data_IF_421771578607
#
_entry.id   IF_421771578607
#
_cell.length_a   1.000
_cell.length_b   1.000
_cell.length_c   1.000
_cell.angle_alpha   90.00
_cell.angle_beta   90.00
_cell.angle_gamma   90.00
#
_symmetry.space_group_name_H-M   'P 1'
#
loop_
_entity.id
_entity.type
_entity.pdbx_description
1 polymer ?
#
# COMPACT_ATOMS: atom_id res chain seq x y z
N UNK A 1 20.36 -13.14 0.09
CA UNK A 1 19.15 -12.95 0.76
C UNK A 1 19.33 -11.81 1.58
N UNK A 2 18.80 -10.32 1.48
CA UNK A 2 18.85 -9.05 2.17
C UNK A 2 18.19 -8.90 2.92
N UNK A 3 18.69 -9.24 4.40
CA UNK A 3 17.98 -8.44 5.73
C UNK A 3 17.30 -7.01 5.89
N UNK A 4 16.12 -7.07 5.16
CA UNK A 4 15.02 -6.08 5.30
C UNK A 4 15.23 -5.16 6.68
N UNK A 5 15.04 -3.71 6.99
CA UNK A 5 14.80 -2.91 7.55
C UNK A 5 13.92 -3.65 9.07
N UNK A 6 13.17 -4.47 8.62
CA UNK A 6 12.34 -4.28 9.55
C UNK A 6 12.87 -5.66 11.07
N UNK A 7 13.19 -6.42 10.00
CA UNK A 7 13.96 -7.85 10.59
C UNK A 7 15.34 -7.33 11.77
N UNK A 8 15.91 -6.41 11.57
CA UNK A 8 17.19 -5.67 12.39
C UNK A 8 16.45 -5.03 13.29
N UNK A 9 14.34 -4.16 12.87
CA UNK A 9 14.21 -3.19 14.49
C UNK A 9 13.63 -4.47 15.36
N UNK A 10 13.40 -5.55 14.68
CA UNK A 10 12.52 -6.59 14.94
C UNK A 10 12.94 -7.20 16.30
N UNK A 11 14.81 -7.88 15.86
CA UNK A 11 15.62 -8.18 16.32
C UNK A 11 16.11 -7.43 17.75
N UNK A 12 16.18 -6.00 17.66
CA UNK A 12 16.72 -5.02 18.43
C UNK A 12 15.62 -4.80 19.74
N UNK A 13 14.19 -5.20 19.31
CA UNK A 13 12.68 -4.88 20.09
C UNK A 13 13.23 -6.04 21.20
N UNK A 14 13.20 -7.38 20.11
CA UNK A 14 13.36 -8.34 21.26
C UNK A 14 14.23 -8.25 22.68
N UNK A 15 15.68 -7.83 21.64
CA UNK A 15 16.70 -7.58 22.96
C UNK A 15 16.55 -6.90 23.78
N UNK A 16 16.20 -5.41 23.35
CA UNK A 16 15.88 -4.36 24.35
C UNK A 16 14.76 -4.75 25.24
N UNK A 17 13.83 -5.68 24.92
CA UNK A 17 12.50 -5.83 25.86
C UNK A 17 13.20 -7.27 27.01
N UNK A 18 14.10 -7.99 26.74
CA UNK A 18 14.44 -8.79 27.42
C UNK A 18 15.40 -8.04 28.48
N UNK A 19 16.34 -7.36 28.02
CA UNK A 19 17.59 -6.68 28.65
C UNK A 19 16.75 -5.73 30.16
N UNK A 20 15.65 -5.29 30.03
CA UNK A 20 14.65 -4.45 30.52
C UNK A 20 14.05 -4.99 31.28
N UNK A 21 13.26 -6.47 30.95
CA UNK A 21 12.65 -7.34 31.74
C UNK A 21 13.98 -7.66 32.91
N UNK A 22 15.47 -8.06 32.51
CA UNK A 22 15.98 -8.24 33.14
C UNK A 22 16.56 -7.22 34.50
N UNK A 23 16.82 -5.95 33.60
CA UNK A 23 17.28 -4.96 34.53
C UNK A 23 15.98 -4.77 35.78
N UNK A 24 14.39 -5.07 35.51
CA UNK A 24 13.38 -4.84 36.47
C UNK A 24 13.04 -5.75 36.70
N UNK A 25 14.18 -6.87 36.58
CA UNK A 25 13.75 -8.25 37.92
C UNK A 25 12.98 -8.80 37.83
N UNK A 26 11.63 -8.57 36.69
CA UNK A 26 10.49 -9.53 36.20
C UNK A 26 11.29 -10.93 36.07
N UNK A 27 10.08 -12.10 36.43
CA UNK A 27 10.09 -13.36 36.17
C UNK A 27 9.50 -13.95 34.69
N UNK A 28 10.43 -14.40 34.30
CA UNK A 28 10.34 -14.73 32.59
C UNK A 28 10.28 -13.96 31.74
N UNK A 29 11.04 -13.26 31.59
CA UNK A 29 11.87 -11.86 30.44
C UNK A 29 11.10 -12.32 29.04
N UNK A 30 11.24 -14.01 28.97
CA UNK A 30 10.69 -14.66 27.57
C UNK A 30 9.58 -13.49 27.05
N UNK A 31 8.08 -13.59 28.21
CA UNK A 31 7.05 -12.92 27.72
C UNK A 31 7.36 -11.54 27.25
N UNK A 32 8.07 -10.56 27.92
CA UNK A 32 8.46 -9.42 27.09
C UNK A 32 9.23 -9.43 25.62
N UNK A 33 9.54 -9.99 25.02
CA UNK A 33 10.22 -10.57 24.11
C UNK A 33 9.21 -10.42 23.15
N UNK A 34 8.23 -11.89 23.58
CA UNK A 34 7.07 -11.75 22.68
C UNK A 34 6.23 -11.21 22.55
N UNK A 35 5.54 -10.23 23.58
CA UNK A 35 5.12 -8.99 23.02
C UNK A 35 5.72 -8.02 22.32
N UNK A 36 6.72 -7.44 22.37
CA UNK A 36 7.63 -7.10 21.48
C UNK A 36 7.69 -7.10 20.08
N UNK A 37 7.77 -8.96 19.82
CA UNK A 37 7.67 -9.06 18.53
C UNK A 37 6.00 -9.17 17.97
N UNK A 38 4.81 -9.17 18.98
CA UNK A 38 3.60 -8.99 18.25
C UNK A 38 3.73 -7.05 17.95
N UNK A 39 4.22 -6.32 19.05
CA UNK A 39 3.91 -4.85 19.00
C UNK A 39 4.88 -4.31 17.35
N UNK A 40 5.38 -4.75 17.11
CA UNK A 40 6.21 -3.97 16.07
C UNK A 40 5.53 -3.86 15.30
N UNK A 41 5.54 -2.58 14.30
CA UNK A 41 4.54 -1.99 13.82
C UNK A 41 5.76 -1.34 12.65
N UNK A 42 4.74 -0.95 10.90
CA UNK A 42 5.49 -0.79 9.64
C UNK A 42 6.02 0.90 9.96
N UNK A 43 4.92 1.60 11.24
CA UNK A 43 4.92 2.96 10.88
C UNK A 43 4.78 3.69 12.56
N UNK A 44 5.25 4.53 13.20
CA UNK A 44 5.32 5.16 14.18
C UNK A 44 3.78 4.91 14.59
N UNK A 45 3.41 6.05 13.91
CA UNK A 45 1.73 6.09 14.35
C UNK A 45 0.96 4.84 14.57
N UNK A 46 1.33 3.99 13.90
CA UNK A 46 0.38 2.28 14.15
C UNK A 46 0.82 2.02 15.35
N UNK A 47 2.40 2.32 15.33
CA UNK A 47 3.23 1.84 16.87
C UNK A 47 2.48 2.59 18.11
N UNK A 48 2.13 3.83 17.79
CA UNK A 48 0.95 4.64 19.32
C UNK A 48 -0.18 3.76 19.49
N UNK A 49 -0.87 3.94 18.04
CA UNK A 49 -2.07 3.18 18.24
C UNK A 49 -2.15 1.57 18.91
N UNK A 50 -1.00 1.09 18.46
CA UNK A 50 -0.83 -0.11 19.05
C UNK A 50 -0.67 -0.22 20.54
N UNK A 51 0.10 0.80 21.28
CA UNK A 51 0.04 0.87 22.64
C UNK A 51 -1.39 1.07 22.93
N UNK A 52 -1.67 1.81 23.22
CA UNK A 52 -3.49 2.48 23.54
C UNK A 52 -4.12 0.86 23.61
N UNK A 53 -4.21 0.32 22.24
CA UNK A 53 -4.74 -0.92 21.62
C UNK A 53 -4.49 -1.69 22.78
N UNK A 54 -2.96 -2.74 23.02
CA UNK A 54 -2.44 -3.60 23.73
C UNK A 54 -2.58 -3.23 24.80
N UNK A 55 -2.62 -1.91 25.52
CA UNK A 55 -3.27 -1.95 26.71
C UNK A 55 -4.52 -2.21 27.16
N UNK A 56 -5.25 -1.89 26.45
CA UNK A 56 -6.93 -2.49 26.25
C UNK A 56 -7.21 -3.66 26.29
N UNK A 57 -6.12 -4.50 25.25
CA UNK A 57 -6.87 -5.74 24.93
C UNK A 57 -6.06 -6.58 26.00
N UNK A 58 -4.83 -6.58 26.76
CA UNK A 58 -4.27 -7.10 27.48
C UNK A 58 -4.94 -7.34 28.63
N UNK A 59 -5.43 -5.86 29.49
CA UNK A 59 -6.10 -5.75 30.51
C UNK A 59 -7.13 -6.31 30.32
N UNK A 60 -8.27 -6.66 29.44
CA UNK A 60 -9.75 -6.97 29.32
C UNK A 60 -8.83 -8.57 29.58
N UNK A 61 -8.32 -8.98 28.62
CA UNK A 61 -7.45 -10.84 28.51
C UNK A 61 -7.13 -10.98 30.53
N UNK A 62 -6.70 -10.21 31.03
CA UNK A 62 -5.92 -10.14 32.11
C UNK A 62 -7.25 -10.38 33.13
N UNK A 63 -8.09 -9.42 33.28
CA UNK A 63 -9.54 -9.10 34.10
C UNK A 63 -9.89 -10.70 34.00
N UNK A 64 -10.44 -11.18 32.62
CA UNK A 64 -11.45 -12.37 32.34
C UNK A 64 -10.52 -13.34 32.79
N UNK A 65 -9.36 -13.22 32.45
CA UNK A 65 -8.30 -14.96 33.59
C UNK A 65 -8.81 -15.03 35.17
N UNK A 66 -8.30 -13.59 35.89
CA UNK A 66 -8.77 -14.02 36.89
C UNK A 66 -10.24 -14.02 37.63
N UNK A 67 -11.26 -13.44 37.02
CA UNK A 67 -12.46 -13.30 37.13
C UNK A 67 -12.99 -15.42 36.82
N UNK A 68 -12.77 -15.46 35.97
CA UNK A 68 -12.90 -16.82 35.54
C UNK A 68 -12.06 -18.17 36.34
N UNK A 69 -10.80 -18.14 36.80
CA UNK A 69 -9.77 -18.84 37.23
C UNK A 69 -10.71 -18.89 39.10
N UNK A 70 -11.19 -17.78 39.51
CA UNK A 70 -11.63 -18.09 40.77
C UNK A 70 -12.88 -18.49 40.62
N UNK A 71 -14.13 -18.16 39.87
CA UNK A 71 -14.98 -18.69 40.05
C UNK A 71 -15.42 -20.20 38.98
N UNK A 72 -14.15 -20.50 37.51
CA UNK A 72 -14.49 -21.90 37.44
C UNK A 72 -13.30 -22.53 37.70
N UNK A 73 -11.76 -22.30 37.61
CA UNK A 73 -10.84 -22.90 37.93
C UNK A 73 -10.00 -22.87 36.36
N UNK A 74 -8.79 -23.46 36.56
CA UNK A 74 -8.15 -23.71 35.17
C UNK A 74 -7.79 -24.53 34.04
N UNK A 75 -9.53 -25.51 34.71
CA UNK A 75 -9.60 -26.33 33.51
C UNK A 75 -9.56 -26.55 32.22
N UNK A 76 -8.46 -27.00 31.11
CA UNK A 76 -8.88 -26.40 30.04
C UNK A 76 -9.47 -26.32 29.10
N UNK A 77 -11.10 -26.79 29.08
CA UNK A 77 -12.28 -26.60 28.77
C UNK A 77 -12.64 -24.83 29.05
N UNK A 78 -12.52 -24.28 30.58
CA UNK A 78 -12.59 -23.14 30.85
C UNK A 78 -11.66 -22.35 30.45
N UNK A 79 -10.66 -22.66 29.98
CA UNK A 79 -9.08 -21.63 29.43
C UNK A 79 -9.77 -21.02 28.34
N UNK A 80 -9.97 -22.33 27.20
CA UNK A 80 -10.86 -22.03 25.95
C UNK A 80 -11.97 -21.45 25.70
N UNK A 81 -13.43 -21.80 26.17
CA UNK A 81 -14.16 -20.87 26.63
C UNK A 81 -13.87 -19.52 26.90
N UNK A 82 -13.00 -18.86 28.15
CA UNK A 82 -12.84 -17.84 28.15
C UNK A 82 -11.49 -16.78 26.90
N UNK A 83 -11.33 -17.58 26.30
CA UNK A 83 -10.13 -17.40 24.80
C UNK A 83 -11.19 -16.67 24.45
N UNK A 84 -12.77 -17.40 24.01
CA UNK A 84 -13.59 -17.25 23.04
C UNK A 84 -14.18 -15.39 23.69
N UNK A 85 -14.44 -15.82 25.00
CA UNK A 85 -14.76 -14.18 25.28
C UNK A 85 -14.31 -13.38 25.37
N UNK A 86 -12.70 -13.62 25.72
CA UNK A 86 -11.96 -12.58 25.02
C UNK A 86 -11.60 -11.79 23.38
N UNK A 87 -11.39 -13.02 22.83
CA UNK A 87 -11.92 -12.85 21.29
C UNK A 87 -12.80 -11.81 20.86
N UNK A 88 -14.18 -12.10 21.38
CA UNK A 88 -15.45 -11.22 21.32
C UNK A 88 -15.50 -9.99 21.97
N UNK A 89 -15.21 -9.88 22.87
CA UNK A 89 -14.67 -8.59 23.68
C UNK A 89 -13.85 -7.95 22.73
N UNK A 90 -12.83 -8.12 22.58
CA UNK A 90 -11.77 -7.43 21.29
C UNK A 90 -12.26 -7.10 19.91
N UNK A 91 -13.18 -8.23 19.51
CA UNK A 91 -13.92 -7.76 18.30
C UNK A 91 -14.69 -6.51 18.39
N UNK A 92 -15.38 -6.90 19.81
CA UNK A 92 -16.65 -5.41 19.96
C UNK A 92 -15.75 -4.50 20.20
N UNK A 93 -14.50 -4.34 20.76
CA UNK A 93 -13.65 -3.17 20.82
C UNK A 93 -12.90 -3.18 19.53
N UNK A 94 -13.08 -3.33 18.80
CA UNK A 94 -12.12 -2.99 17.32
C UNK A 94 -10.97 -3.10 17.45
N UNK A 95 -10.37 -3.61 18.49
CA UNK A 95 -9.07 -3.75 18.46
C UNK A 95 -8.64 -5.53 18.32
N UNK A 96 -9.25 -5.66 16.91
CA UNK A 96 -8.75 -6.88 16.58
C UNK A 96 -6.78 -7.56 16.66
N UNK A 97 -6.49 -6.32 16.02
CA UNK A 97 -4.73 -6.74 15.76
C UNK A 97 -4.51 -7.64 17.40
N UNK A 98 -4.78 -6.93 18.47
CA UNK A 98 -4.10 -7.48 19.68
C UNK A 98 -4.86 -9.14 20.20
N UNK A 99 -5.82 -9.09 19.77
CA UNK A 99 -6.15 -10.78 19.84
C UNK A 99 -4.89 -11.90 20.07
N UNK A 100 -4.13 -11.66 19.18
CA UNK A 100 -3.09 -12.97 19.53
C UNK A 100 -2.11 -12.47 20.70
N UNK A 101 -2.08 -11.51 21.21
CA UNK A 101 -1.06 -11.20 22.33
C UNK A 101 -1.99 -11.14 23.82
N UNK A 102 -3.61 -10.75 23.85
CA UNK A 102 -4.53 -11.19 24.56
C UNK A 102 -4.79 -12.69 25.29
N UNK A 103 -4.48 -13.05 23.95
CA UNK A 103 -5.21 -14.89 23.87
C UNK A 103 -3.53 -15.51 25.20
N UNK A 104 -2.67 -15.32 24.71
CA UNK A 104 -1.56 -15.31 25.06
C UNK A 104 -1.50 -14.88 26.60
N UNK A 105 -1.96 -14.05 27.15
CA UNK A 105 -2.34 -13.28 28.39
C UNK A 105 -2.76 -14.19 29.19
N UNK A 106 -4.26 -14.86 28.46
CA UNK A 106 -4.97 -15.42 29.16
C UNK A 106 -4.37 -17.05 29.17
N UNK A 107 -3.77 -17.35 28.82
CA UNK A 107 -3.34 -18.54 28.95
C UNK A 107 -2.50 -18.72 29.80
N UNK A 108 -1.45 -17.93 29.76
CA UNK A 108 -0.30 -18.04 30.90
C UNK A 108 -0.84 -17.77 32.35
N UNK A 109 -1.34 -16.48 32.53
CA UNK A 109 -2.08 -16.28 33.77
C UNK A 109 -3.15 -17.52 34.00
N UNK A 110 -3.89 -18.43 33.26
CA UNK A 110 -4.68 -19.57 33.34
C UNK A 110 -3.98 -20.48 34.08
N UNK A 111 -2.91 -20.90 33.36
CA UNK A 111 -1.89 -22.12 33.86
C UNK A 111 -1.16 -21.83 35.07
N UNK A 112 -0.79 -20.65 35.20
CA UNK A 112 -0.40 -20.76 36.56
C UNK A 112 -0.80 -21.21 37.86
N UNK A 113 0.00 -22.01 38.79
CA UNK A 113 -0.45 -22.64 39.68
C UNK A 113 0.28 -21.99 40.86
N UNK A 114 0.24 -20.79 40.76
CA UNK A 114 0.86 -19.55 41.92
C UNK A 114 -0.02 -19.40 42.85
N UNK A 115 0.42 -19.67 44.53
CA UNK A 115 -0.64 -19.09 45.60
C UNK A 115 -1.18 -17.31 45.35
N UNK A 116 0.34 -16.64 44.56
CA UNK A 116 0.07 -15.50 44.46
C UNK A 116 -0.81 -15.02 43.02
N UNK A 117 -1.69 -15.83 43.04
CA UNK A 117 -2.41 -15.26 41.33
C UNK A 117 -2.37 -13.42 41.31
N UNK A 118 -2.87 -13.29 41.82
CA UNK A 118 -2.92 -11.47 41.52
C UNK A 118 -1.27 -10.75 41.13
N UNK A 119 -0.33 -11.46 41.84
CA UNK A 119 0.72 -10.54 41.69
C UNK A 119 1.71 -10.99 39.99
N UNK A 120 1.11 -12.13 40.17
CA UNK A 120 1.56 -13.18 38.44
C UNK A 120 0.79 -12.45 37.78
N UNK A 121 -0.28 -11.78 37.66
CA UNK A 121 -0.81 -11.57 36.81
C UNK A 121 -0.07 -10.01 36.55
N UNK A 122 -0.35 -8.98 37.68
CA UNK A 122 0.62 -8.30 37.09
C UNK A 122 1.68 -8.00 36.79
N UNK A 123 3.00 -8.73 37.38
CA UNK A 123 3.96 -9.07 36.90
C UNK A 123 3.85 -9.53 35.08
N UNK A 124 3.01 -10.38 34.74
CA UNK A 124 3.07 -10.64 33.21
C UNK A 124 2.53 -9.38 32.88
N UNK A 125 1.36 -8.34 33.12
CA UNK A 125 0.83 -7.89 32.47
C UNK A 125 2.10 -6.30 32.32
N UNK A 126 2.67 -6.52 33.17
CA UNK A 126 4.21 -5.33 33.10
C UNK A 126 5.28 -5.76 32.07
N UNK A 127 5.74 -7.18 32.22
CA UNK A 127 6.09 -7.57 31.41
C UNK A 127 5.93 -7.60 29.60
N UNK A 128 4.89 -7.46 29.83
CA UNK A 128 3.84 -7.33 28.14
C UNK A 128 4.22 -5.77 27.71
N UNK A 129 3.86 -4.82 28.85
CA UNK A 129 4.13 -3.57 28.48
C UNK A 129 5.56 -3.06 27.58
N UNK A 130 6.35 -3.78 28.75
CA UNK A 130 7.72 -3.48 28.86
C UNK A 130 8.05 -4.18 27.03
N UNK A 131 7.27 -4.87 26.53
CA UNK A 131 8.05 -5.57 25.09
C UNK A 131 7.40 -4.54 24.29
N UNK A 132 5.67 -3.74 24.42
CA UNK A 132 5.39 -3.12 23.62
C UNK A 132 5.98 -1.80 23.36
N UNK A 133 5.78 -1.20 25.21
CA UNK A 133 7.17 0.04 25.01
C UNK A 133 8.23 -0.16 24.59
N UNK A 134 9.13 -1.31 24.18
CA UNK A 134 10.39 -1.40 23.64
C UNK A 134 10.00 -1.46 21.99
N UNK A 135 9.15 -2.63 21.76
CA UNK A 135 8.89 -1.95 20.18
C UNK A 135 8.50 -0.86 20.09
N UNK A 136 8.01 -0.25 20.40
CA UNK A 136 7.59 1.44 20.67
C UNK A 136 9.18 2.44 20.08
N UNK A 137 9.74 2.13 21.18
CA UNK A 137 11.32 2.95 21.23
C UNK A 137 11.67 2.79 20.24
N UNK A 138 12.00 1.35 19.85
CA UNK A 138 12.92 1.30 18.69
C UNK A 138 12.29 1.77 17.24
N UNK A 139 10.95 1.42 16.84
CA UNK A 139 10.26 2.06 15.96
C UNK A 139 10.57 3.72 15.92
N UNK A 140 10.88 4.21 17.21
CA UNK A 140 10.55 5.16 16.86
C UNK A 140 12.61 6.12 16.49
N UNK A 141 13.29 5.47 17.35
CA UNK A 141 14.57 5.69 17.20
C UNK A 141 14.87 5.02 15.36
N UNK A 142 14.84 4.35 15.39
CA UNK A 142 15.26 3.81 13.75
C UNK A 142 13.66 4.27 12.58
N UNK A 143 14.35 5.11 12.29
CA UNK A 143 13.09 6.10 11.53
C UNK A 143 12.26 5.20 10.40
N UNK A 144 11.07 5.50 10.13
CA UNK A 144 10.47 4.68 8.87
C UNK A 144 11.45 4.89 7.53
N UNK A 145 11.21 4.06 6.77
CA UNK A 145 12.23 4.43 5.49
C UNK A 145 11.16 4.98 4.77
N UNK A 146 11.85 5.94 3.94
CA UNK A 146 11.44 6.54 3.05
C UNK A 146 10.52 6.05 2.16
N UNK A 147 9.18 6.12 2.68
CA UNK A 147 7.65 6.20 1.87
C UNK A 147 7.51 6.79 0.71
N UNK A 148 7.88 8.17 0.66
CA UNK A 148 7.53 8.91 -0.51
C UNK A 148 8.26 8.11 -1.74
N UNK A 149 9.60 7.90 -1.75
CA UNK A 149 10.09 7.45 -2.65
C UNK A 149 9.87 6.33 -3.02
N UNK A 150 9.66 5.08 -2.49
CA UNK A 150 9.01 3.86 -2.68
C UNK A 150 8.24 3.69 -3.10
N UNK A 151 7.47 4.72 -2.96
CA UNK A 151 5.82 5.10 -3.36
C UNK A 151 6.02 5.39 -4.80
N UNK A 152 6.81 6.27 -5.15
CA UNK A 152 7.18 6.86 -6.80
C UNK A 152 7.56 6.07 -7.14
N UNK A 153 8.68 4.72 -7.20
CA UNK A 153 9.55 4.12 -7.61
C UNK A 153 8.63 2.90 -7.93
N UNK A 154 7.40 2.51 -7.24
CA UNK A 154 6.53 1.54 -7.01
C UNK A 154 5.54 1.92 -8.40
N UNK A 155 4.82 2.90 -8.04
CA UNK A 155 4.43 3.83 -9.19
C UNK A 155 4.38 3.55 -10.69
N UNK A 156 6.30 4.29 -10.66
CA UNK A 156 6.77 4.89 -12.26
C UNK A 156 6.89 2.54 -12.78
N UNK A 157 7.38 2.41 -12.00
CA UNK A 157 7.99 1.03 -12.24
C UNK A 157 6.11 -0.01 -12.62
N UNK A 158 5.56 0.08 -11.99
CA UNK A 158 4.66 -0.34 -12.52
C UNK A 158 4.00 0.27 -13.98
N UNK A 159 4.17 1.53 -13.87
CA UNK A 159 3.55 2.27 -15.07
C UNK A 159 4.15 1.70 -16.44
N UNK A 160 5.70 1.71 -15.92
CA UNK A 160 6.52 1.12 -17.59
C UNK A 160 6.42 -0.03 -17.74
N UNK A 161 5.74 -0.95 -17.09
CA UNK A 161 5.27 -2.51 -17.12
C UNK A 161 3.99 -2.11 -17.51
N UNK A 162 3.08 -1.69 -18.03
CA UNK A 162 1.57 -1.77 -18.07
C UNK A 162 1.71 -1.10 -19.96
N UNK A 163 2.91 0.10 -19.39
CA UNK A 163 2.83 0.36 -21.12
C UNK A 163 3.83 -0.23 -21.96
N UNK A 164 4.83 -0.77 -21.59
CA UNK A 164 5.38 -1.96 -22.46
C UNK A 164 4.26 -2.80 -22.95
N UNK A 165 3.18 -3.68 -22.15
CA UNK A 165 2.65 -4.10 -22.46
C UNK A 165 1.46 -3.43 -23.52
N UNK A 166 0.85 -2.29 -22.99
CA UNK A 166 -0.06 -1.53 -24.07
C UNK A 166 0.96 -2.06 -25.41
N UNK A 167 1.90 -1.41 -25.32
CA UNK A 167 2.82 -1.50 -27.13
C UNK A 167 2.75 -2.68 -27.92
N UNK A 168 3.01 -3.82 -26.98
CA UNK A 168 3.12 -4.99 -27.28
C UNK A 168 1.76 -5.84 -28.11
N UNK A 169 0.60 -5.35 -27.16
CA UNK A 169 -0.68 -5.75 -27.81
C UNK A 169 -1.07 -5.16 -28.88
N UNK A 170 -0.88 -3.60 -29.26
CA UNK A 170 -1.31 -2.74 -30.02
C UNK A 170 -0.18 -3.20 -31.61
N UNK A 171 0.76 -3.91 -31.05
CA UNK A 171 1.82 -4.30 -32.21
C UNK A 171 1.44 -5.82 -32.94
N UNK A 172 0.38 -6.46 -31.98
CA UNK A 172 0.42 -7.91 -32.72
C UNK A 172 1.26 -8.88 -32.61
N UNK A 173 2.52 -8.06 -31.52
CA UNK A 173 3.61 -8.60 -30.98
C UNK A 173 4.32 -9.93 -29.93
N UNK A 174 2.74 -10.26 -29.36
CA UNK A 174 2.39 -10.71 -27.99
C UNK A 174 1.88 -12.24 -28.19
N UNK A 175 2.20 -13.30 -27.97
CA UNK A 175 1.75 -14.69 -27.86
C UNK A 175 0.82 -14.79 -26.35
N UNK A 176 -0.63 -14.60 -26.47
CA UNK A 176 -1.75 -14.62 -25.49
C UNK A 176 -1.16 -15.22 -24.03
N UNK A 177 -0.65 -16.49 -24.13
CA UNK A 177 -0.59 -17.59 -22.92
C UNK A 177 0.38 -16.50 -21.80
N UNK A 178 1.92 -15.63 -22.43
CA UNK A 178 2.52 -14.83 -21.59
C UNK A 178 1.92 -13.68 -20.92
N UNK A 179 0.70 -13.05 -21.60
CA UNK A 179 0.03 -11.68 -21.04
C UNK A 179 -0.67 -11.94 -19.98
N UNK A 180 -1.48 -13.21 -19.71
CA UNK A 180 -2.46 -13.09 -18.75
C UNK A 180 -1.99 -13.57 -17.78
N UNK A 181 -0.44 -14.32 -17.32
CA UNK A 181 0.10 -14.41 -16.26
C UNK A 181 0.86 -12.84 -15.45
N UNK A 182 1.04 -12.00 -16.80
CA UNK A 182 1.61 -10.99 -15.87
C UNK A 182 0.79 -9.76 -15.45
N UNK A 183 -0.81 -10.00 -16.44
CA UNK A 183 -2.25 -9.11 -16.16
C UNK A 183 -1.82 -9.67 -14.94
N UNK A 184 -1.83 -10.94 -14.10
CA UNK A 184 -2.02 -11.33 -12.78
C UNK A 184 -1.21 -10.48 -12.28
N UNK A 185 -0.09 -10.48 -12.31
CA UNK A 185 0.94 -9.90 -11.03
C UNK A 185 1.06 -8.50 -11.26
N UNK A 186 0.14 -7.92 -12.24
CA UNK A 186 0.64 -6.42 -12.37
C UNK A 186 -1.06 -6.10 -11.45
N UNK A 187 -2.32 -6.87 -11.51
CA UNK A 187 -3.48 -6.50 -10.22
C UNK A 187 -2.56 -6.72 -9.05
N UNK A 188 -1.56 -7.91 -8.47
CA UNK A 188 -0.66 -7.83 -7.28
C UNK A 188 -0.38 -6.54 -6.80
N UNK A 189 0.56 -6.12 -8.06
CA UNK A 189 1.34 -4.51 -7.93
C UNK A 189 0.44 -3.19 -8.03
N UNK A 190 -0.71 -3.53 -8.00
CA UNK A 190 -2.11 -2.62 -7.65
C UNK A 190 -2.16 -2.39 -6.33
N UNK A 191 -2.32 -3.24 -5.88
CA UNK A 191 -2.49 -3.76 -4.32
C UNK A 191 -1.16 -3.17 -3.54
N UNK A 192 -0.15 -3.56 -3.63
CA UNK A 192 0.82 -3.42 -3.07
C UNK A 192 1.12 -1.93 -3.22
N UNK A 193 1.12 -0.49 -4.18
CA UNK A 193 0.95 0.22 -4.70
C UNK A 193 -0.13 1.03 -3.59
N UNK A 194 -1.11 0.56 -3.33
CA UNK A 194 -2.30 1.80 -2.33
C UNK A 194 -1.72 1.45 -1.06
N UNK A 195 -1.12 -0.04 -0.73
CA UNK A 195 -0.40 0.05 0.49
C UNK A 195 0.79 0.94 0.89
N UNK A 196 1.41 1.37 0.00
CA UNK A 196 2.43 2.31 0.33
C UNK A 196 2.08 3.68 -0.02
N UNK A 197 1.11 4.32 -0.45
CA UNK A 197 0.10 4.99 -0.13
C UNK A 197 -0.60 5.69 1.11
N UNK A 198 -1.17 4.15 1.38
CA UNK A 198 -1.66 4.84 2.77
C UNK A 198 0.07 4.63 4.43
N UNK A 199 1.03 3.88 4.02
CA UNK A 199 2.04 4.10 4.95
C UNK A 199 2.66 5.33 5.02
N UNK A 200 2.69 6.46 3.19
CA UNK A 200 2.65 7.91 3.10
C UNK A 200 1.89 8.37 3.74
N UNK A 201 0.63 8.61 3.45
CA UNK A 201 -0.57 8.83 4.41
C UNK A 201 -0.37 9.06 5.70
N UNK A 202 0.46 8.39 6.50
CA UNK A 202 -0.20 8.05 7.66
C UNK A 202 0.90 8.57 8.61
N UNK A 203 2.66 8.55 7.39
CA UNK A 203 3.75 9.08 8.16
C UNK A 203 3.52 10.48 8.58
N UNK A 204 3.89 10.98 9.55
CA UNK A 204 3.60 12.46 10.43
C UNK A 204 4.78 13.00 9.59
N UNK A 205 4.52 14.21 9.39
CA UNK A 205 5.90 15.63 8.98
C UNK A 205 6.17 15.68 10.00
N UNK A 206 7.36 15.65 11.00
CA UNK A 206 7.66 16.41 12.25
C UNK A 206 8.01 17.78 12.41
N UNK A 207 7.92 18.37 10.95
CA UNK A 207 7.88 19.73 11.16
C UNK A 207 6.64 21.06 10.61
N UNK A 208 5.62 21.48 11.21
CA UNK A 208 4.97 22.09 10.57
C UNK A 208 4.83 23.01 9.23
N UNK A 209 5.68 23.42 8.83
CA UNK A 209 6.25 24.12 7.45
C UNK A 209 6.36 22.83 6.47
N UNK A 210 5.83 21.71 6.26
CA UNK A 210 6.03 20.97 5.16
C UNK A 210 4.87 19.71 4.79
N UNK A 211 3.67 20.22 6.33
CA UNK A 211 2.37 19.58 5.90
C UNK A 211 1.18 20.39 4.82
N UNK A 212 1.77 21.19 4.48
CA UNK A 212 1.37 21.53 2.97
C UNK A 212 1.53 20.81 1.79
N UNK A 213 2.92 21.19 1.74
CA UNK A 213 3.32 20.35 0.12
C UNK A 213 3.46 19.11 0.56
N UNK A 214 3.54 17.85 1.95
CA UNK A 214 3.25 16.60 2.15
C UNK A 214 1.52 16.55 1.46
N UNK A 215 0.60 17.60 1.70
CA UNK A 215 -0.82 17.47 1.16
C UNK A 215 -1.22 17.55 0.25
N UNK A 216 -0.30 18.52 -0.41
CA UNK A 216 -0.46 18.42 -1.84
C UNK A 216 0.57 17.08 -2.90
N UNK A 217 1.89 16.70 -2.07
CA UNK A 217 2.15 15.32 -3.01
C UNK A 217 1.12 14.21 -2.68
N UNK A 218 0.28 13.78 -1.81
CA UNK A 218 -0.29 12.74 -1.17
C UNK A 218 -2.06 12.98 -2.19
N UNK A 219 -1.85 14.57 -2.95
CA UNK A 219 -3.12 14.45 -3.71
C UNK A 219 -2.23 14.13 -5.41
N UNK A 220 -1.53 14.61 -5.79
CA UNK A 220 -0.32 13.75 -6.70
C UNK A 220 -0.48 12.40 -7.19
N UNK A 221 0.29 11.95 -5.78
CA UNK A 221 0.46 10.57 -5.53
C UNK A 221 -1.04 9.71 -5.69
N UNK A 222 -2.10 10.26 -5.33
CA UNK A 222 -3.68 9.63 -5.82
C UNK A 222 -3.80 10.13 -6.87
N UNK A 223 -3.26 11.11 -7.80
CA UNK A 223 -3.71 10.98 -9.32
C UNK A 223 -3.42 10.27 -9.98
N UNK A 224 -1.06 10.09 -9.57
CA UNK A 224 -0.46 9.19 -10.57
C UNK A 224 -0.98 7.94 -10.30
N UNK A 225 -1.63 7.36 -9.43
CA UNK A 225 -2.10 5.68 -8.87
C UNK A 225 -3.57 5.70 -9.84
N UNK A 226 -4.46 6.53 -10.06
CA UNK A 226 -5.56 6.70 -10.40
C UNK A 226 -5.35 6.72 -12.05
N UNK A 227 -4.30 7.01 -12.58
CA UNK A 227 -3.90 7.63 -13.86
C UNK A 227 -3.12 6.02 -14.38
N UNK A 228 -2.16 5.46 -13.53
CA UNK A 228 -1.79 3.95 -13.69
C UNK A 228 -2.72 2.60 -13.66
N UNK A 229 -3.87 2.99 -12.66
CA UNK A 229 -5.15 1.99 -12.87
C UNK A 229 -5.81 2.33 -14.17
N UNK A 230 -6.12 3.42 -14.66
CA UNK A 230 -6.77 3.74 -15.62
C UNK A 230 -6.56 2.80 -17.36
N UNK A 231 -4.51 3.12 -17.17
CA UNK A 231 -3.87 2.53 -17.84
C UNK A 231 -3.92 0.44 -18.10
N UNK A 232 -4.26 -0.02 -16.54
CA UNK A 232 -4.17 -1.26 -16.75
C UNK A 232 -5.51 -1.43 -16.92
N UNK A 233 -6.54 -0.42 -16.50
CA UNK A 233 -8.41 -0.89 -17.00
C UNK A 233 -8.02 -1.13 -18.47
N UNK A 234 -7.51 0.26 -19.54
CA UNK A 234 -7.13 -0.27 -20.61
C UNK A 234 -6.75 -1.23 -21.60
N UNK A 235 -5.38 -1.95 -20.82
CA UNK A 235 -4.48 -3.13 -21.23
C UNK A 235 -5.75 -4.32 -21.17
N UNK A 236 -6.12 -4.16 -20.16
CA UNK A 236 -7.08 -5.28 -19.76
C UNK A 236 -8.10 -5.27 -20.57
N UNK A 237 -8.88 -4.75 -21.09
CA UNK A 237 -9.73 -4.32 -22.21
C UNK A 237 -9.43 -4.61 -23.57
N UNK A 238 -7.75 -4.02 -24.05
CA UNK A 238 -7.33 -4.28 -25.46
C UNK A 238 -6.72 -5.65 -25.17
N UNK A 239 -6.54 -6.67 -24.20
CA UNK A 239 -6.31 -8.18 -24.39
C UNK A 239 -7.45 -8.19 -24.81
N UNK A 240 -8.74 -8.25 -24.18
CA UNK A 240 -10.12 -8.78 -24.07
C UNK A 240 -10.43 -8.80 -25.07
N UNK A 241 -9.78 -7.89 -25.93
CA UNK A 241 -10.72 -7.53 -27.42
C UNK A 241 -9.76 -7.25 -28.41
N UNK A 242 -8.65 -8.11 -28.20
CA UNK A 242 -6.99 -8.38 -28.97
C UNK A 242 -7.49 -8.87 -30.66
N UNK A 243 -8.46 -10.38 -31.23
CA UNK A 243 -9.35 -10.06 -32.11
C UNK A 243 -10.09 -9.41 -32.74
N UNK A 244 -10.85 -8.68 -32.35
CA UNK A 244 -11.46 -7.88 -32.66
C UNK A 244 -10.40 -5.63 -32.85
N UNK A 245 -9.39 -5.89 -32.75
CA UNK A 245 -8.55 -4.27 -32.65
C UNK A 245 -7.83 -5.59 -34.01
N UNK A 246 -7.44 -6.34 -34.16
CA UNK A 246 -6.93 -6.98 -35.60
C UNK A 246 -7.52 -7.20 -36.73
N UNK A 247 -8.82 -7.39 -36.67
CA UNK A 247 -9.71 -7.12 -37.94
C UNK A 247 -10.33 -5.85 -38.20
N UNK A 248 -10.23 -4.86 -37.27
CA UNK A 248 -10.45 -3.48 -37.66
C UNK A 248 -9.83 -3.03 -39.00
N UNK A 249 -10.42 -2.28 -39.77
CA UNK A 249 -9.78 -1.43 -40.99
C UNK A 249 -8.62 -0.49 -40.78
N UNK A 250 -7.35 -0.86 -41.19
CA UNK A 250 -5.92 -0.20 -41.32
C UNK A 250 -5.96 1.44 -40.95
N UNK A 251 -6.81 2.07 -41.47
CA UNK A 251 -6.39 3.34 -40.45
C UNK A 251 -6.93 3.72 -39.93
N UNK A 252 -7.86 3.01 -39.45
CA UNK A 252 -8.24 2.85 -37.57
C UNK A 252 -7.25 2.16 -36.33
N UNK A 253 -6.97 1.26 -37.03
CA UNK A 253 -5.72 0.89 -36.40
C UNK A 253 -4.42 1.19 -35.99
N UNK A 254 -3.94 2.14 -37.41
CA UNK A 254 -2.92 3.46 -37.13
C UNK A 254 -3.24 4.52 -36.20
N UNK A 255 -4.48 4.55 -36.46
CA UNK A 255 -4.50 5.65 -35.52
C UNK A 255 -4.74 5.83 -33.98
N UNK A 256 -5.55 4.14 -33.62
CA UNK A 256 -5.42 3.76 -32.23
C UNK A 256 -3.77 3.59 -32.26
N UNK A 257 -2.92 3.05 -32.56
CA UNK A 257 -1.46 2.86 -31.82
C UNK A 257 -1.44 4.32 -32.16
N UNK A 258 -1.32 4.84 -32.76
CA UNK A 258 -0.61 6.49 -32.65
C UNK A 258 -1.01 7.25 -31.85
N UNK A 259 -2.26 7.26 -31.17
CA UNK A 259 -2.99 7.41 -29.77
C UNK A 259 -2.47 7.29 -28.83
N UNK A 260 -2.24 5.98 -28.39
CA UNK A 260 -1.90 4.84 -27.52
C UNK A 260 -0.66 5.33 -27.09
N UNK A 261 0.39 5.11 -28.58
CA UNK A 261 1.66 5.48 -28.12
C UNK A 261 2.05 7.01 -27.42
N UNK A 262 1.09 8.03 -28.45
CA UNK A 262 1.55 9.18 -28.19
C UNK A 262 0.87 9.59 -25.82
N UNK A 263 -0.06 8.84 -25.70
CA UNK A 263 -0.63 8.68 -24.24
C UNK A 263 0.19 8.37 -23.48
N UNK A 264 0.53 6.70 -23.69
CA UNK A 264 1.68 6.32 -23.16
C UNK A 264 2.90 6.84 -22.84
N UNK A 265 3.79 7.41 -24.05
CA UNK A 265 4.66 8.29 -24.11
C UNK A 265 4.34 9.52 -23.08
N UNK A 266 3.26 10.30 -23.12
CA UNK A 266 2.75 11.43 -22.28
C UNK A 266 3.05 10.84 -21.01
N UNK A 267 2.36 9.25 -20.61
CA UNK A 267 2.12 9.57 -18.60
C UNK A 267 3.72 9.27 -18.32
N UNK A 268 5.04 8.27 -19.46
CA UNK A 268 6.25 8.26 -18.79
C UNK A 268 6.71 9.68 -18.68
N UNK A 269 6.38 10.14 -19.42
CA UNK A 269 7.12 12.30 -19.67
C UNK A 269 6.82 12.94 -18.08
N UNK A 270 5.16 12.76 -18.00
CA UNK A 270 4.54 13.32 -16.55
C UNK A 270 5.27 12.94 -15.31
N UNK A 271 5.75 11.83 -15.53
CA UNK A 271 6.45 10.84 -14.00
C UNK A 271 7.77 11.49 -13.73
N UNK A 272 8.73 11.38 -15.33
CA UNK A 272 9.66 11.88 -15.74
C UNK A 272 9.95 13.60 -15.21
N UNK A 273 8.54 14.25 -15.67
CA UNK A 273 8.71 15.63 -15.29
C UNK A 273 8.71 15.66 -14.11
N UNK A 274 7.79 14.82 -12.84
CA UNK A 274 7.33 14.97 -11.65
C UNK A 274 8.77 15.07 -10.90
N UNK A 275 9.67 14.01 -11.20
CA UNK A 275 11.07 14.00 -10.52
C UNK A 275 12.03 14.76 -11.27
N UNK A 276 11.89 16.16 -11.83
CA UNK A 276 13.03 17.23 -12.21
C UNK A 276 14.11 16.62 -13.53
N UNK A 277 13.81 15.25 -13.80
CA UNK A 277 14.66 14.18 -14.61
C UNK A 277 14.51 15.06 -15.95
N UNK A 278 13.46 15.68 -16.50
CA UNK A 278 13.19 16.11 -17.82
C UNK A 278 13.13 17.49 -17.50
N UNK A 279 13.38 18.93 -18.52
CA UNK A 279 12.89 20.40 -18.33
C UNK A 279 11.71 20.30 -19.49
N UNK A 280 10.52 20.59 -18.78
CA UNK A 280 9.56 21.46 -19.19
C UNK A 280 9.01 21.94 -20.87
N UNK A 281 10.18 22.17 -21.58
CA UNK A 281 10.13 22.26 -23.11
C UNK A 281 9.83 21.06 -24.01
N UNK A 282 9.24 19.80 -23.56
CA UNK A 282 9.57 18.74 -24.93
C UNK A 282 7.72 18.92 -24.87
N UNK A 283 7.13 19.66 -24.58
CA UNK A 283 5.68 19.33 -24.71
C UNK A 283 4.85 19.41 -25.55
N UNK A 284 5.98 20.06 -26.65
CA UNK A 284 5.30 21.01 -28.17
C UNK A 284 4.71 20.14 -28.83
N UNK A 285 4.64 18.23 -28.76
CA UNK A 285 3.82 17.62 -29.80
C UNK A 285 2.72 16.97 -29.20
N UNK A 286 2.43 17.16 -27.84
CA UNK A 286 1.15 16.79 -27.23
C UNK A 286 0.12 16.98 -27.11
N UNK A 287 -0.23 17.73 -27.86
CA UNK A 287 -1.45 18.48 -28.20
C UNK A 287 -2.25 17.70 -29.01
N UNK A 288 -1.61 16.91 -29.88
CA UNK A 288 -2.36 16.13 -31.23
C UNK A 288 -2.46 14.57 -30.45
N UNK A 289 -1.59 14.27 -29.22
CA UNK A 289 -2.11 12.76 -28.68
C UNK A 289 -3.19 12.90 -27.33
N UNK A 290 -3.28 13.68 -27.19
CA UNK A 290 -4.80 14.33 -26.41
C UNK A 290 -5.97 14.97 -26.93
N UNK A 291 -5.41 14.95 -28.28
CA UNK A 291 -6.71 15.59 -28.96
C UNK A 291 -8.02 14.60 -29.09
N UNK A 292 -9.00 14.18 -28.75
CA UNK A 292 -10.13 13.19 -28.59
C UNK A 292 -11.29 13.68 -29.51
N UNK A 293 -10.88 14.76 -29.89
CA UNK A 293 -11.99 15.14 -31.27
C UNK A 293 -11.42 13.92 -32.45
N UNK A 294 -10.18 14.45 -32.66
CA UNK A 294 -10.29 13.62 -33.92
C UNK A 294 -10.74 11.95 -34.05
N UNK A 295 -9.92 11.35 -32.95
CA UNK A 295 -10.84 9.74 -32.42
C UNK A 295 -12.30 10.27 -32.37
N UNK A 296 -12.74 10.61 -31.37
CA UNK A 296 -14.05 10.40 -32.10
C UNK A 296 -14.62 11.09 -33.56
N UNK A 297 -14.22 11.89 -33.88
CA UNK A 297 -14.83 11.96 -35.43
C UNK A 297 -14.15 10.95 -36.18
N UNK A 298 -13.36 10.06 -36.06
CA UNK A 298 -13.30 9.24 -37.11
C UNK A 298 -14.02 8.09 -36.79
N UNK A 299 -14.14 7.39 -35.64
CA UNK A 299 -15.13 6.68 -34.94
C UNK A 299 -16.37 6.60 -35.43
N UNK A 300 -17.43 8.24 -35.07
CA UNK A 300 -18.15 8.40 -35.87
C UNK A 300 -18.62 7.94 -37.19
N UNK A 301 -17.01 8.49 -37.79
CA UNK A 301 -17.34 7.81 -39.40
C UNK A 301 -17.47 6.47 -39.68
N UNK A 302 -17.36 5.77 -38.76
CA UNK A 302 -17.12 4.29 -39.13
C UNK A 302 -18.11 3.91 -38.33
N UNK A 303 -18.96 4.59 -37.63
CA UNK A 303 -20.53 3.73 -37.25
C UNK A 303 -21.33 4.24 -38.04
N UNK A 304 -21.40 4.95 -38.88
CA UNK A 304 -22.60 5.41 -39.80
C UNK A 304 -23.02 4.69 -40.85
N UNK A 305 -21.92 3.69 -40.80
CA UNK A 305 -22.13 2.68 -41.95
C UNK A 305 -23.08 1.33 -41.55
N UNK A 306 -24.12 1.00 -42.22
CA UNK A 306 -24.68 -0.23 -41.54
C UNK A 306 -24.47 -1.29 -41.48
N UNK A 307 -23.46 -1.69 -42.53
CA UNK A 307 -22.42 -3.17 -42.32
C UNK A 307 -21.69 -3.33 -41.10
N UNK A 308 -21.10 -2.54 -40.28
CA UNK A 308 -19.77 -2.30 -39.30
C UNK A 308 -20.79 -2.52 -37.70
N UNK A 309 -21.81 -3.56 -37.71
CA UNK A 309 -22.31 -3.69 -36.63
C UNK A 309 -21.34 -4.29 -35.37
N UNK A 310 -20.75 -5.21 -35.96
CA UNK A 310 -19.33 -6.20 -35.46
C UNK A 310 -18.94 -5.04 -34.38
N UNK A 311 -18.27 -3.57 -35.27
CA UNK A 311 -17.47 -3.11 -34.28
C UNK A 311 -18.09 -2.03 -33.09
N UNK A 312 -19.15 -2.69 -32.77
CA UNK A 312 -19.95 -2.09 -31.27
C UNK A 312 -19.19 -2.66 -30.42
N UNK A 313 -18.49 -3.87 -30.48
CA UNK A 313 -17.80 -4.49 -29.10
C UNK A 313 -16.84 -3.80 -28.85
N UNK A 314 -16.00 -2.76 -29.59
CA UNK A 314 -14.84 -1.86 -29.12
C UNK A 314 -14.73 -0.61 -28.65
N UNK A 315 -16.70 -0.45 -28.51
CA UNK A 315 -17.32 0.83 -27.29
C UNK A 315 -16.42 1.01 -26.14
N UNK A 316 -16.39 -0.05 -25.77
CA UNK A 316 -15.26 -0.23 -24.17
C UNK A 316 -13.90 0.23 -24.44
N UNK A 317 -13.20 -0.08 -25.39
CA UNK A 317 -11.84 -0.01 -25.50
C UNK A 317 -11.56 1.80 -26.23
N UNK A 318 -13.01 1.90 -26.78
CA UNK A 318 -12.55 4.18 -27.08
C UNK A 318 -12.60 4.65 -25.69
N UNK A 319 -13.97 4.16 -25.19
CA UNK A 319 -14.55 4.55 -23.82
C UNK A 319 -13.00 4.96 -22.88
N UNK A 320 -12.48 3.66 -22.80
CA UNK A 320 -11.09 3.69 -21.71
C UNK A 320 -9.85 4.80 -22.16
N UNK A 321 -9.23 4.58 -23.55
CA UNK A 321 -9.09 5.88 -24.44
C UNK A 321 -8.89 7.05 -23.60
N UNK A 322 -10.20 7.42 -24.00
CA UNK A 322 -10.86 8.93 -23.68
C UNK A 322 -10.47 9.20 -22.06
N UNK A 323 -11.10 7.90 -21.36
CA UNK A 323 -10.76 8.26 -19.75
C UNK A 323 -9.18 8.47 -19.44
N UNK A 324 -8.59 7.86 -20.45
CA UNK A 324 -6.93 7.62 -20.09
C UNK A 324 -6.72 8.87 -20.01
N UNK A 325 -6.72 9.33 -21.45
CA UNK A 325 -6.32 11.05 -21.97
C UNK A 325 -6.67 11.67 -20.63
N UNK A 326 -8.00 11.53 -20.66
CA UNK A 326 -8.54 12.87 -19.27
C UNK A 326 -7.89 12.41 -17.95
N UNK A 327 -7.30 11.39 -17.29
CA UNK A 327 -6.50 11.48 -16.55
C UNK A 327 -5.08 11.51 -16.40
N UNK A 328 -4.97 11.88 -17.56
CA UNK A 328 -3.63 12.13 -18.17
C UNK A 328 -3.34 13.40 -18.12
N UNK A 329 -4.54 14.25 -18.78
CA UNK A 329 -4.41 15.70 -18.59
C UNK A 329 -4.66 16.26 -17.10
N UNK A 330 -5.51 15.72 -16.05
CA UNK A 330 -5.76 16.40 -14.28
C UNK A 330 -3.95 15.53 -14.12
N UNK A 331 -3.70 14.72 -14.48
CA UNK A 331 -2.32 14.66 -13.08
C UNK A 331 -1.41 15.72 -14.08
N UNK A 332 -1.40 16.17 -15.59
CA UNK A 332 -0.41 17.26 -16.15
C UNK A 332 -0.79 18.19 -15.27
N UNK A 333 -2.13 18.69 -14.64
CA UNK A 333 -2.20 20.21 -14.46
C UNK A 333 -1.86 19.81 -13.01
N UNK A 334 -2.34 18.94 -12.22
CA UNK A 334 -1.63 18.90 -10.95
C UNK A 334 0.34 18.81 -10.84
N UNK A 335 0.92 18.27 -11.44
CA UNK A 335 2.14 18.24 -11.84
C UNK A 335 2.71 19.49 -12.00
N UNK A 336 1.76 20.37 -13.48
CA UNK A 336 2.35 21.97 -13.01
C UNK A 336 1.82 22.87 -12.00
N UNK A 337 0.77 22.85 -11.21
CA UNK A 337 0.33 23.62 -10.04
C UNK A 337 1.66 23.24 -9.54
N UNK A 338 2.10 22.31 -9.10
CA UNK A 338 2.69 21.73 -7.71
C UNK A 338 4.73 22.40 -8.54
N UNK A 339 4.89 22.41 -9.41
CA UNK A 339 6.35 22.65 -9.45
C UNK A 339 6.06 24.02 -9.65
N UNK A 340 4.95 25.33 -10.11
CA UNK A 340 4.97 26.65 -10.16
C UNK A 340 4.97 26.71 -8.40
N UNK A 341 4.22 26.16 -7.26
CA UNK A 341 4.27 26.86 -6.23
C UNK A 341 5.82 26.06 -5.10
N UNK A 342 6.30 25.00 -5.71
CA UNK A 342 7.11 24.34 -4.54
C UNK A 342 8.47 24.07 -5.96
N UNK A 343 8.87 24.61 -6.29
CA UNK A 343 10.18 24.51 -6.69
C UNK A 343 11.69 23.33 -5.98
N UNK A 344 11.46 24.44 -4.54
CA UNK A 344 12.68 23.69 -3.60
C UNK A 344 12.05 22.94 -3.09
N UNK A 345 10.77 21.57 -2.97
CA UNK A 345 10.23 20.85 -2.19
C UNK A 345 10.14 19.33 -3.25
N UNK A 346 10.21 20.22 -4.70
CA UNK A 346 10.46 18.93 -5.84
C UNK A 346 11.45 17.85 -5.91
N UNK A 347 12.32 18.33 -5.06
CA UNK A 347 13.35 16.47 -4.69
C UNK A 347 13.14 15.90 -3.84
N UNK A 348 11.78 15.02 -4.63
CA UNK A 348 12.22 13.33 -4.40
C UNK A 348 13.72 12.94 -4.21
N UNK A 349 14.19 13.24 -2.79
CA UNK A 349 15.71 12.76 -2.61
C UNK A 349 15.94 11.08 -3.56
N UNK A 350 16.47 11.21 -4.89
CA UNK A 350 16.49 10.22 -5.12
C UNK A 350 18.10 10.03 -5.47
N UNK A 351 19.02 10.41 -4.99
CA UNK A 351 20.19 10.22 -4.72
C UNK A 351 21.07 9.25 -4.05
N UNK A 352 19.40 8.77 -3.45
CA UNK A 352 19.88 6.94 -3.06
C UNK A 352 18.92 6.34 -3.48
N UNK A 353 19.59 5.57 -5.03
CA UNK A 353 19.49 4.61 -5.52
C UNK A 353 19.35 3.60 -4.29
N UNK A 354 17.90 3.32 -3.61
CA UNK A 354 17.66 2.45 -2.75
C UNK A 354 18.53 0.84 -2.68
N UNK A 355 19.63 0.86 -2.45
CA UNK A 355 20.52 -0.09 -2.85
C UNK A 355 19.60 -1.09 -1.66
N UNK A 356 19.10 -2.10 -2.12
CA UNK A 356 17.58 -3.01 -1.47
C UNK A 356 17.52 -3.53 -0.16
#
# INVERSE_FOLDING_TARGET
MKLGARMIKTGLAISLSIYLAMLFQLDQPVYAAIAATFAIQPSIYRSYQTILEQVQGNLVGAIFAIIFVILLGNNPFVIGFVVVLVIAANLKMKIEKTIPLSIVTVIVIMESHTENFIGFAIDRFLLIMLGVLSAFLVNLVFMPPKYETKLYYKISGHTDEIIKWIRMITRHASEHIAIKEDLTHLKENRFKMDQYYLLYKEERTYFRSNKYSKTRKLVLYRQMIQTTNKALELLKSLHRHENELYNMPEPLQELIQIKLDGLTNFHEQLLLKYTDKIRAQHTYDMDDAINKKALMKCIMSYYKNPENEEWIELFPVFALIIDYADQLEHLNTLVESFKNYHQDDSEVQLDQRLED
#
